data_IF_442801696010
#
_entry.id   IF_442801696010
#
_cell.length_a   1.000
_cell.length_b   1.000
_cell.length_c   1.000
_cell.angle_alpha   90.00
_cell.angle_beta   90.00
_cell.angle_gamma   90.00
#
_symmetry.space_group_name_H-M   'P 1'
#
loop_
_entity.id
_entity.type
_entity.pdbx_description
1 polymer ?
#
# COMPACT_ATOMS: atom_id res chain seq x y z
N UNK A 1 -7.19 14.99 19.94
CA UNK A 1 -8.65 14.38 20.20
C UNK A 1 -8.53 14.01 18.49
N UNK A 2 -8.67 12.50 18.62
CA UNK A 2 -9.20 11.61 17.54
C UNK A 2 -10.38 11.34 17.56
N UNK A 3 -11.33 11.36 16.20
CA UNK A 3 -12.55 10.94 16.23
C UNK A 3 -12.97 10.43 14.54
N UNK A 4 -14.08 9.37 14.51
CA UNK A 4 -14.18 9.41 13.40
C UNK A 4 -15.51 10.25 12.89
N UNK A 5 -15.62 11.14 11.74
CA UNK A 5 -16.96 11.94 11.74
C UNK A 5 -17.44 10.84 10.08
N UNK A 6 -18.96 11.28 10.63
CA UNK A 6 -19.25 10.50 8.79
C UNK A 6 -20.23 11.40 7.99
N UNK A 7 -19.47 11.31 6.51
CA UNK A 7 -19.72 11.83 6.02
C UNK A 7 -21.14 11.62 5.08
N UNK A 8 -22.31 12.09 5.34
CA UNK A 8 -23.68 11.36 5.22
C UNK A 8 -23.80 11.19 3.26
N UNK A 9 -22.46 12.34 2.48
CA UNK A 9 -23.00 12.60 1.31
C UNK A 9 -22.34 11.74 0.56
N UNK A 10 -21.64 11.21 0.83
CA UNK A 10 -20.23 10.20 0.25
C UNK A 10 -20.19 8.69 1.39
N UNK A 11 -21.01 8.67 2.27
CA UNK A 11 -21.31 7.31 3.20
C UNK A 11 -19.80 6.76 3.56
N UNK A 12 -18.76 7.66 4.11
CA UNK A 12 -17.03 7.07 4.50
C UNK A 12 -17.58 7.94 6.00
N UNK A 13 -16.30 7.21 6.33
CA UNK A 13 -15.71 7.91 7.33
C UNK A 13 -14.17 9.05 7.40
N UNK A 14 -14.36 9.63 8.25
CA UNK A 14 -13.49 10.85 7.69
C UNK A 14 -13.03 11.16 9.32
N UNK A 15 -11.24 10.51 9.37
CA UNK A 15 -10.25 10.43 10.20
C UNK A 15 -9.99 11.80 10.89
N UNK A 16 -10.94 12.49 11.91
CA UNK A 16 -9.95 13.83 12.16
C UNK A 16 -9.19 13.75 13.74
N UNK A 17 -7.65 14.00 13.64
CA UNK A 17 -7.13 13.37 14.22
C UNK A 17 -5.89 15.00 14.45
N UNK A 18 -6.28 15.71 15.52
CA UNK A 18 -6.29 17.47 15.52
C UNK A 18 -4.91 17.48 16.26
N UNK A 19 -4.31 16.70 16.76
CA UNK A 19 -3.09 16.43 17.78
C UNK A 19 -2.05 16.45 16.43
N UNK A 20 -2.37 15.90 15.49
CA UNK A 20 -0.92 15.75 14.67
C UNK A 20 -0.64 17.30 13.83
N UNK A 21 -1.44 17.74 14.10
CA UNK A 21 -0.82 19.40 14.46
C UNK A 21 0.45 19.97 14.58
N UNK A 22 0.65 19.19 15.37
CA UNK A 22 2.01 19.28 16.51
C UNK A 22 3.08 18.17 16.06
N UNK A 23 2.64 17.52 15.10
CA UNK A 23 3.95 16.79 14.28
C UNK A 23 5.32 17.44 13.55
N UNK A 24 6.18 17.96 14.11
CA UNK A 24 7.36 18.13 13.41
C UNK A 24 7.04 18.02 12.03
N UNK A 25 7.65 18.98 11.08
CA UNK A 25 7.85 18.83 10.07
C UNK A 25 9.32 17.92 9.12
N UNK A 26 10.09 18.55 10.00
CA UNK A 26 11.54 17.61 9.74
C UNK A 26 12.21 18.11 10.90
N UNK A 27 12.12 17.07 12.32
CA UNK A 27 13.01 16.51 13.20
C UNK A 27 14.30 16.90 12.68
N UNK A 28 15.05 18.05 13.89
CA UNK A 28 16.65 18.06 13.70
C UNK A 28 17.58 16.67 13.78
N UNK A 29 16.81 15.85 14.55
CA UNK A 29 17.04 14.01 14.38
C UNK A 29 16.39 13.37 13.93
N UNK A 30 16.75 12.36 13.05
CA UNK A 30 15.83 11.39 12.67
C UNK A 30 15.52 10.41 13.26
N UNK A 31 14.06 10.40 13.79
CA UNK A 31 13.56 9.49 14.82
C UNK A 31 13.38 8.27 14.94
N UNK A 32 13.59 8.26 13.14
CA UNK A 32 13.72 6.48 12.89
C UNK A 32 15.24 5.63 13.35
N UNK A 33 16.16 6.57 13.48
CA UNK A 33 17.55 5.84 13.31
C UNK A 33 17.90 5.41 14.45
N UNK A 34 19.08 4.06 15.03
CA UNK A 34 19.15 3.30 15.99
C UNK A 34 19.53 4.01 17.51
N UNK A 35 19.10 3.66 18.31
CA UNK A 35 18.87 4.10 19.70
C UNK A 35 18.28 5.63 19.95
N UNK A 36 17.33 6.28 18.56
CA UNK A 36 16.81 7.61 18.73
C UNK A 36 15.20 7.03 19.25
N UNK A 37 14.89 7.90 20.40
CA UNK A 37 13.68 7.68 20.87
C UNK A 37 12.98 6.03 21.30
N UNK A 38 11.90 6.04 20.62
CA UNK A 38 11.50 4.55 20.69
C UNK A 38 12.20 3.15 19.78
N UNK A 39 13.35 3.87 19.43
CA UNK A 39 13.87 2.26 18.05
C UNK A 39 15.14 2.12 18.99
N UNK A 40 15.46 0.98 18.48
CA UNK A 40 16.65 -0.17 19.30
C UNK A 40 17.70 0.40 18.53
N UNK A 41 19.00 0.48 19.71
CA UNK A 41 20.07 0.92 19.18
C UNK A 41 20.64 -0.56 17.67
N UNK A 42 20.32 -2.02 18.19
CA UNK A 42 20.79 -2.40 16.82
C UNK A 42 19.43 -3.09 16.48
N UNK A 43 19.22 -3.21 15.24
CA UNK A 43 18.08 -3.67 14.36
C UNK A 43 18.16 -4.09 12.81
N UNK A 44 18.10 -4.84 12.38
CA UNK A 44 17.65 -5.20 11.08
C UNK A 44 16.30 -4.67 10.43
N UNK A 45 14.90 -4.90 10.98
CA UNK A 45 13.63 -4.26 10.74
C UNK A 45 13.19 -4.30 12.21
N UNK A 46 12.41 -3.15 12.13
CA UNK A 46 11.61 -3.30 13.45
C UNK A 46 10.21 -2.58 13.57
N UNK A 47 9.09 -2.91 13.77
CA UNK A 47 7.94 -2.20 14.14
C UNK A 47 7.40 -1.67 15.42
N UNK A 48 7.01 -0.65 15.28
CA UNK A 48 6.54 -0.39 16.39
C UNK A 48 5.18 0.81 16.41
N UNK A 49 4.40 1.15 17.31
CA UNK A 49 3.08 2.41 17.48
C UNK A 49 3.79 3.86 16.58
N UNK A 50 3.07 4.37 15.78
CA UNK A 50 3.11 5.60 15.86
C UNK A 50 3.01 6.42 16.93
N UNK A 51 4.14 7.40 17.21
CA UNK A 51 4.02 8.39 18.20
C UNK A 51 2.81 9.32 18.03
N UNK A 52 2.83 9.78 16.55
CA UNK A 52 1.39 10.13 16.17
C UNK A 52 0.33 9.90 15.47
N UNK A 53 -0.23 8.88 15.66
CA UNK A 53 -1.33 8.19 15.15
C UNK A 53 -2.70 8.71 14.91
N UNK A 54 -3.54 8.00 13.71
CA UNK A 54 -4.86 8.62 13.31
C UNK A 54 -5.26 8.46 14.16
N UNK A 55 -4.98 6.55 14.57
CA UNK A 55 -6.45 5.63 15.23
C UNK A 55 -5.03 5.34 16.32
N UNK A 56 -6.27 5.20 17.00
CA UNK A 56 -5.80 4.42 18.63
C UNK A 56 -6.28 3.20 19.03
N UNK A 57 -5.94 2.50 20.11
CA UNK A 57 -6.18 0.96 20.78
C UNK A 57 -7.03 1.39 21.95
N UNK A 58 -6.87 2.53 22.38
CA UNK A 58 -7.60 3.38 23.09
C UNK A 58 -8.00 4.68 23.22
N UNK A 59 -9.23 4.80 22.09
CA UNK A 59 -8.88 5.73 21.64
C UNK A 59 -9.76 7.06 22.88
N UNK A 60 -9.73 8.73 22.40
CA UNK A 60 -10.07 9.55 23.27
C UNK A 60 -11.66 9.37 23.30
N UNK A 61 -12.73 9.83 24.19
CA UNK A 61 -14.09 9.84 23.61
C UNK A 61 -14.27 11.02 22.81
N UNK A 62 -15.17 10.93 21.90
CA UNK A 62 -15.18 11.90 21.10
C UNK A 62 -15.72 13.15 21.90
N UNK A 63 -15.70 14.60 21.43
CA UNK A 63 -15.90 15.34 21.71
C UNK A 63 -17.02 16.65 21.44
N UNK A 64 -17.33 15.86 20.23
CA UNK A 64 -18.72 16.60 19.46
C UNK A 64 -19.88 15.46 19.68
N UNK A 65 -21.15 15.89 20.03
CA UNK A 65 -22.04 15.13 20.16
C UNK A 65 -22.48 14.43 18.90
N UNK A 66 -23.22 13.09 18.52
CA UNK A 66 -23.60 12.65 17.29
C UNK A 66 -24.85 13.21 17.31
N UNK A 67 -25.96 13.03 16.12
CA UNK A 67 -27.00 13.14 15.88
C UNK A 67 -27.82 11.98 14.74
N UNK A 68 -28.69 12.09 14.38
CA UNK A 68 -29.09 11.54 13.09
C UNK A 68 -28.51 11.64 11.85
N UNK A 69 -27.87 12.36 11.57
CA UNK A 69 -27.25 13.49 10.53
C UNK A 69 -25.79 13.38 10.36
N UNK A 70 -24.86 13.89 10.97
CA UNK A 70 -23.72 14.17 11.72
C UNK A 70 -23.30 13.13 12.98
N UNK A 71 -22.97 11.64 12.12
CA UNK A 71 -22.51 10.85 13.26
C UNK A 71 -21.25 10.80 13.74
N UNK A 72 -20.59 10.48 14.96
CA UNK A 72 -19.35 10.57 15.45
C UNK A 72 -19.16 9.17 16.08
N UNK A 73 -17.77 8.79 15.81
CA UNK A 73 -16.95 7.68 16.90
C UNK A 73 -15.97 7.84 17.45
N UNK A 74 -15.45 6.77 18.23
CA UNK A 74 -14.28 6.36 18.55
C UNK A 74 -13.31 6.90 17.38
N UNK A 75 -12.39 7.19 17.16
CA UNK A 75 -11.00 6.55 16.01
C UNK A 75 -10.40 5.22 16.44
N UNK A 76 -10.96 4.24 16.59
CA UNK A 76 -10.56 3.29 17.48
C UNK A 76 -9.39 2.27 16.13
N UNK A 77 -8.59 1.70 16.49
CA UNK A 77 -7.23 1.11 15.40
C UNK A 77 -5.94 1.56 16.19
N UNK A 78 -5.09 0.75 15.09
CA UNK A 78 -3.71 1.25 15.27
C UNK A 78 -3.05 1.19 14.73
N UNK A 79 -1.93 2.21 14.61
CA UNK A 79 -1.25 2.49 13.80
C UNK A 79 0.79 2.28 14.03
N UNK A 80 1.15 1.71 13.18
CA UNK A 80 2.52 0.94 13.20
C UNK A 80 3.49 1.81 12.36
N UNK A 81 4.68 2.16 12.44
CA UNK A 81 5.53 2.19 11.64
C UNK A 81 6.35 1.22 11.51
N UNK A 82 6.78 0.41 9.79
CA UNK A 82 7.87 -0.29 10.11
C UNK A 82 9.02 -0.21 9.45
N UNK A 83 10.54 0.16 10.30
CA UNK A 83 11.57 0.68 9.88
C UNK A 83 12.40 -0.49 9.22
N UNK A 84 12.60 -0.60 7.49
CA UNK A 84 13.02 -1.30 6.85
C UNK A 84 14.24 -1.73 7.19
N UNK A 85 15.55 -0.92 7.48
CA UNK A 85 16.83 -0.84 7.66
C UNK A 85 17.12 0.26 8.66
N UNK A 86 18.30 -0.16 9.62
CA UNK A 86 19.25 0.65 10.14
C UNK A 86 19.69 1.83 9.31
N UNK A 87 20.11 1.76 8.55
CA UNK A 87 20.62 2.53 7.25
C UNK A 87 19.68 3.71 7.44
N UNK A 88 19.73 5.33 7.90
CA UNK A 88 19.31 6.70 7.36
C UNK A 88 19.30 6.32 5.87
N UNK A 89 19.57 6.17 5.10
CA UNK A 89 19.91 6.79 3.77
C UNK A 89 19.03 5.35 2.92
N UNK A 90 18.69 5.49 2.21
CA UNK A 90 18.23 4.33 1.11
C UNK A 90 17.05 4.42 0.42
N UNK A 91 16.90 2.66 -0.07
CA UNK A 91 15.59 2.36 -0.45
C UNK A 91 15.36 1.31 -0.65
N UNK A 92 14.13 0.89 -1.01
CA UNK A 92 14.00 -0.80 -0.69
C UNK A 92 14.82 -1.61 -2.20
N UNK A 93 14.82 -0.43 -3.42
CA UNK A 93 15.81 -0.93 -4.37
C UNK A 93 16.96 -1.37 -4.18
N UNK A 94 17.56 -0.80 -3.29
CA UNK A 94 19.54 -0.72 -2.88
C UNK A 94 19.15 -1.91 -1.60
N UNK A 95 18.38 -2.34 -1.22
CA UNK A 95 18.66 -3.69 -0.14
C UNK A 95 18.55 -4.38 -1.12
N UNK A 96 19.11 -5.24 0.10
CA UNK A 96 19.19 -7.02 -0.35
C UNK A 96 18.14 -7.53 -0.87
N UNK A 97 18.08 -8.90 -1.29
CA UNK A 97 17.53 -9.19 -1.43
C UNK A 97 16.58 -10.35 -0.22
N UNK A 98 17.84 -10.60 0.50
CA UNK A 98 17.18 -11.22 1.71
C UNK A 98 16.79 -10.06 2.87
N UNK A 99 17.38 -9.13 2.83
CA UNK A 99 16.24 -7.96 3.58
C UNK A 99 14.74 -7.43 3.25
N UNK A 100 14.99 -7.27 1.81
CA UNK A 100 13.39 -7.90 1.34
C UNK A 100 12.58 -8.53 1.90
N UNK A 101 13.30 -10.07 1.51
CA UNK A 101 12.55 -11.24 2.03
C UNK A 101 12.07 -10.91 3.66
N UNK A 102 13.09 -10.65 4.50
CA UNK A 102 12.89 -10.36 5.81
C UNK A 102 11.99 -9.40 6.23
N UNK A 103 11.47 -8.33 5.30
CA UNK A 103 10.47 -7.34 5.05
C UNK A 103 8.96 -7.82 5.10
N UNK A 104 8.85 -8.60 4.26
CA UNK A 104 8.31 -9.67 3.65
C UNK A 104 7.39 -10.54 4.94
N UNK A 105 8.32 -10.82 5.54
CA UNK A 105 7.84 -11.71 6.67
C UNK A 105 7.32 -10.86 7.57
N UNK A 106 8.24 -9.94 8.26
CA UNK A 106 7.48 -8.41 9.05
C UNK A 106 6.14 -8.71 8.73
N UNK A 107 5.86 -8.02 7.53
CA UNK A 107 4.41 -7.21 7.28
C UNK A 107 3.82 -8.86 7.50
N UNK A 108 3.64 -9.96 6.97
CA UNK A 108 3.01 -11.06 7.31
C UNK A 108 2.83 -11.02 8.69
N UNK A 109 3.44 -11.42 10.06
CA UNK A 109 3.59 -11.48 10.98
C UNK A 109 2.68 -10.23 11.48
N UNK A 110 2.69 -9.08 11.86
CA UNK A 110 2.21 -8.19 11.75
C UNK A 110 1.27 -8.12 11.10
N UNK A 111 0.58 -8.32 10.27
CA UNK A 111 -1.11 -8.72 9.56
C UNK A 111 -1.25 -9.59 10.36
N UNK A 112 -0.90 -10.64 10.49
CA UNK A 112 -1.54 -11.79 11.41
C UNK A 112 -1.98 -11.60 13.13
N UNK A 113 -0.89 -10.60 13.50
CA UNK A 113 -1.00 -10.24 15.08
C UNK A 113 -2.29 -9.74 15.13
N UNK A 114 -1.94 -8.09 14.33
CA UNK A 114 -3.42 -6.89 13.92
C UNK A 114 -4.94 -7.51 13.50
N UNK A 115 -4.68 -8.64 12.78
CA UNK A 115 -5.97 -9.70 12.30
C UNK A 115 -6.52 -10.23 13.22
N UNK A 116 -5.84 -10.81 14.15
CA UNK A 116 -6.15 -11.28 15.40
C UNK A 116 -7.50 -10.35 16.36
N UNK A 117 -7.03 -9.18 16.26
CA UNK A 117 -7.62 -8.31 17.08
C UNK A 117 -9.21 -8.21 16.79
N UNK A 118 -10.17 -8.14 18.02
CA UNK A 118 -11.66 -8.22 17.89
C UNK A 118 -11.98 -6.87 17.13
N UNK A 119 -11.72 -5.99 17.26
CA UNK A 119 -12.01 -4.63 16.75
C UNK A 119 -11.02 -4.03 15.34
N UNK A 120 -10.71 -5.27 15.11
CA UNK A 120 -9.74 -4.82 13.78
C UNK A 120 -10.78 -5.15 12.76
N UNK A 121 -11.27 -4.94 11.82
CA UNK A 121 -12.01 -4.96 10.28
C UNK A 121 -11.32 -4.94 9.27
N UNK A 122 -9.91 -4.47 9.24
CA UNK A 122 -9.24 -4.13 7.78
C UNK A 122 -7.88 -4.39 8.35
N UNK A 123 -6.51 -4.27 8.18
CA UNK A 123 -4.98 -4.26 8.43
C UNK A 123 -4.78 -3.96 7.04
N UNK A 124 -4.43 -2.25 7.19
CA UNK A 124 -3.34 -1.93 5.69
C UNK A 124 -2.18 -1.91 5.05
N UNK A 125 -1.43 -2.38 4.55
CA UNK A 125 0.03 -1.92 4.78
C UNK A 125 0.60 -1.27 3.53
N UNK A 126 1.10 -0.29 3.86
CA UNK A 126 1.30 0.85 2.42
C UNK A 126 3.13 1.56 2.90
N UNK A 127 3.54 1.95 2.28
CA UNK A 127 4.59 2.82 2.01
C UNK A 127 4.16 3.88 1.33
N UNK A 128 4.78 4.80 1.64
CA UNK A 128 4.83 6.25 0.97
C UNK A 128 6.80 6.57 0.97
N UNK A 129 7.35 6.64 0.03
CA UNK A 129 8.11 7.12 -0.90
C UNK A 129 8.57 8.44 -1.45
N UNK A 130 9.54 9.37 -0.99
CA UNK A 130 9.49 11.04 -1.77
C UNK A 130 9.08 11.97 -1.29
N UNK A 131 9.64 12.89 -1.39
CA UNK A 131 9.23 14.45 -0.77
C UNK A 131 7.97 14.48 -1.84
N UNK A 132 7.72 14.24 -2.69
CA UNK A 132 6.69 14.74 -3.50
C UNK A 132 5.23 14.42 -3.36
N UNK A 133 5.32 13.45 -1.98
CA UNK A 133 4.29 12.83 -1.73
C UNK A 133 3.98 12.69 -0.21
N UNK A 134 4.84 13.94 0.18
CA UNK A 134 4.83 14.67 1.51
C UNK A 134 5.52 14.02 3.10
N UNK A 135 6.44 12.54 2.18
CA UNK A 135 7.22 11.87 2.75
C UNK A 135 8.31 13.19 3.66
N UNK A 136 8.22 13.27 4.99
CA UNK A 136 9.23 14.00 5.42
C UNK A 136 10.63 13.48 6.10
N UNK A 137 10.81 12.44 5.84
CA UNK A 137 11.60 11.15 6.64
C UNK A 137 12.41 10.31 5.72
N UNK A 138 13.64 10.84 5.26
CA UNK A 138 14.46 9.85 4.15
C UNK A 138 14.96 8.45 4.79
N UNK A 139 14.60 8.22 6.41
CA UNK A 139 15.06 6.61 6.98
C UNK A 139 13.88 6.17 5.85
N UNK A 140 14.57 4.42 5.14
CA UNK A 140 13.45 3.99 5.01
C UNK A 140 12.43 3.52 5.94
N UNK A 141 11.19 3.49 5.52
CA UNK A 141 9.88 3.15 6.24
C UNK A 141 8.69 3.26 5.91
N UNK A 142 7.68 1.81 6.19
CA UNK A 142 6.31 1.91 5.86
C UNK A 142 5.78 1.69 6.85
N UNK A 143 4.29 1.77 6.75
CA UNK A 143 3.18 1.74 7.60
C UNK A 143 2.18 0.42 7.46
N UNK A 144 1.57 0.38 8.68
CA UNK A 144 0.15 -0.40 8.97
C UNK A 144 -0.55 0.15 9.58
N UNK A 145 -1.96 0.12 9.22
CA UNK A 145 -2.94 0.98 9.88
C UNK A 145 -4.04 -0.21 9.98
N UNK A 146 -4.30 0.08 11.24
CA UNK A 146 -5.09 -0.84 10.94
C UNK A 146 -6.82 -0.51 11.73
N UNK A 147 -7.96 -0.63 10.68
CA UNK A 147 -8.68 0.19 10.83
C UNK A 147 -9.70 -0.69 11.59
N UNK A 148 -11.05 -0.21 12.44
CA UNK A 148 -12.03 -0.59 12.96
C UNK A 148 -13.26 -0.28 11.79
N UNK A 149 -13.18 -0.55 10.61
CA UNK A 149 -14.10 -0.17 9.69
C UNK A 149 -13.32 -0.79 8.46
N UNK A 150 -14.13 -0.98 7.28
CA UNK A 150 -13.39 -1.12 5.65
C UNK A 150 -13.37 -0.02 5.43
N UNK A 151 -12.28 0.58 4.28
CA UNK A 151 -11.94 1.83 4.04
C UNK A 151 -13.00 1.99 2.33
N UNK A 152 -13.16 2.93 2.06
CA UNK A 152 -13.57 3.23 1.09
C UNK A 152 -13.90 2.25 -0.01
N UNK A 153 -12.31 2.88 -1.09
CA UNK A 153 -11.69 1.85 -1.69
C UNK A 153 -12.21 0.48 -1.63
N UNK A 154 -11.46 0.12 -0.51
CA UNK A 154 -11.70 -1.54 -0.15
C UNK A 154 -13.40 -2.07 -0.72
N UNK A 155 -13.48 -1.30 0.04
CA UNK A 155 -15.39 -1.62 -0.29
C UNK A 155 -16.14 -1.60 -1.16
N UNK A 156 -15.26 -0.74 -2.14
CA UNK A 156 -15.64 -0.56 -3.84
C UNK A 156 -15.36 -1.65 -4.55
N UNK A 157 -14.09 -2.25 -4.15
CA UNK A 157 -13.28 -3.69 -4.52
C UNK A 157 -14.32 -4.62 -4.04
N UNK A 158 -14.77 -5.05 -2.94
CA UNK A 158 -15.17 -6.26 -2.23
C UNK A 158 -16.68 -5.56 -2.64
N UNK A 159 -17.30 -4.57 -2.82
CA UNK A 159 -18.81 -4.71 -3.80
C UNK A 159 -18.68 -5.07 -5.12
N UNK A 160 -17.72 -4.64 -6.05
CA UNK A 160 -17.46 -5.36 -7.45
C UNK A 160 -17.26 -6.66 -7.40
N UNK A 161 -16.46 -7.01 -7.04
CA UNK A 161 -16.38 -8.19 -6.98
C UNK A 161 -17.06 -9.64 -6.57
N UNK A 162 -17.76 -9.24 -5.62
CA UNK A 162 -19.27 -9.84 -5.13
C UNK A 162 -20.01 -9.89 -6.08
N UNK A 163 -20.34 -8.34 -6.92
CA UNK A 163 -21.40 -8.51 -7.87
C UNK A 163 -21.13 -9.56 -9.13
N UNK A 164 -19.52 -9.17 -9.19
CA UNK A 164 -18.70 -9.88 -10.14
C UNK A 164 -19.16 -11.19 -9.82
N UNK A 165 -19.08 -11.88 -8.84
CA UNK A 165 -19.34 -13.50 -8.64
C UNK A 165 -20.25 -14.05 -8.35
N UNK A 166 -21.41 -13.11 -7.91
CA UNK A 166 -23.17 -13.49 -7.72
C UNK A 166 -23.38 -13.58 -9.50
N UNK A 167 -22.92 -13.13 -10.59
CA UNK A 167 -23.39 -13.01 -11.71
C UNK A 167 -22.39 -14.11 -12.58
N UNK A 168 -21.69 -14.08 -12.52
CA UNK A 168 -20.36 -15.28 -13.04
C UNK A 168 -19.95 -16.17 -12.47
N UNK A 169 -19.68 -16.88 -11.37
CA UNK A 169 -19.81 -17.69 -10.47
C UNK A 169 -18.25 -17.92 -10.07
N UNK A 170 -17.46 -16.61 -10.32
CA UNK A 170 -16.08 -16.52 -10.88
C UNK A 170 -15.28 -15.52 -10.20
N UNK A 171 -14.05 -15.32 -9.78
CA UNK A 171 -13.58 -14.11 -8.91
C UNK A 171 -13.32 -13.22 -9.96
N UNK A 172 -13.40 -12.22 -9.95
CA UNK A 172 -13.38 -10.44 -10.63
C UNK A 172 -11.60 -10.62 -11.20
N UNK A 173 -10.48 -10.84 -10.20
CA UNK A 173 -9.84 -10.48 -10.18
C UNK A 173 -8.46 -11.69 -11.11
N UNK A 174 -9.35 -12.75 -10.57
CA UNK A 174 -8.84 -13.85 -11.59
C UNK A 174 -9.13 -13.87 -12.98
N UNK A 175 -10.45 -13.23 -13.29
CA UNK A 175 -10.63 -13.20 -14.82
C UNK A 175 -9.89 -11.71 -15.16
N UNK A 176 -9.52 -10.78 -14.16
CA UNK A 176 -8.65 -9.87 -14.67
C UNK A 176 -7.16 -10.52 -15.35
N UNK A 177 -6.93 -10.84 -13.87
CA UNK A 177 -5.82 -11.39 -14.37
C UNK A 177 -5.51 -12.35 -15.50
N UNK A 178 -6.27 -13.34 -15.91
CA UNK A 178 -6.13 -14.27 -17.21
C UNK A 178 -6.41 -13.35 -17.90
N UNK A 179 -6.94 -12.49 -18.10
CA UNK A 179 -7.16 -11.12 -19.26
C UNK A 179 -5.95 -10.73 -19.47
N UNK A 180 -5.07 -10.35 -18.73
CA UNK A 180 -3.58 -9.71 -18.88
C UNK A 180 -2.76 -10.32 -19.16
N UNK A 181 -2.42 -11.87 -18.92
CA UNK A 181 -1.92 -13.03 -19.62
C UNK A 181 -1.95 -12.93 -20.95
N UNK A 182 -3.27 -13.22 -21.21
CA UNK A 182 -3.81 -13.73 -22.55
C UNK A 182 -3.54 -12.47 -23.47
N UNK A 183 -3.58 -10.98 -23.30
CA UNK A 183 -2.95 -10.12 -24.09
C UNK A 183 -1.60 -9.90 -23.97
N UNK A 184 -1.04 -9.86 -22.65
CA UNK A 184 0.55 -10.07 -22.81
C UNK A 184 1.25 -8.56 -22.98
N UNK A 185 0.75 -7.27 -23.81
CA UNK A 185 1.33 -6.20 -23.70
C UNK A 185 1.10 -5.40 -22.27
N UNK A 186 0.44 -5.67 -21.66
CA UNK A 186 0.41 -5.04 -19.87
C UNK A 186 1.59 -5.32 -19.27
N UNK A 187 2.04 -6.44 -19.42
CA UNK A 187 2.97 -7.77 -18.59
C UNK A 187 4.18 -6.98 -18.30
N UNK A 188 4.70 -6.21 -17.15
CA UNK A 188 5.77 -5.90 -16.83
C UNK A 188 6.88 -7.00 -16.64
N UNK A 189 6.60 -7.84 -15.78
CA UNK A 189 7.27 -9.10 -15.44
C UNK A 189 6.63 -10.09 -14.30
N UNK A 190 6.77 -11.26 -14.68
CA UNK A 190 6.48 -12.34 -13.69
C UNK A 190 7.23 -13.40 -13.11
N UNK A 191 6.95 -13.86 -11.88
CA UNK A 191 7.56 -14.94 -11.47
C UNK A 191 6.58 -16.38 -11.29
N UNK A 192 7.10 -17.20 -10.83
CA UNK A 192 6.17 -18.54 -10.19
C UNK A 192 4.85 -17.84 -9.48
N UNK A 193 4.78 -17.20 -8.42
CA UNK A 193 4.01 -17.01 -7.76
C UNK A 193 3.27 -15.98 -7.91
N UNK A 194 3.71 -14.84 -8.41
CA UNK A 194 3.22 -13.27 -9.42
C UNK A 194 3.11 -12.73 -10.40
N UNK A 195 2.49 -11.96 -10.55
CA UNK A 195 2.86 -11.45 -12.14
C UNK A 195 2.69 -9.33 -11.66
N UNK A 196 3.51 -8.92 -12.40
CA UNK A 196 3.30 -7.14 -12.63
C UNK A 196 2.91 -7.02 -13.78
N UNK A 197 1.60 -6.00 -13.50
CA UNK A 197 1.02 -5.43 -14.85
C UNK A 197 0.94 -4.06 -14.45
N UNK A 198 0.68 -3.38 -15.82
CA UNK A 198 0.37 -1.89 -16.21
C UNK A 198 -1.72 -2.00 -15.71
N UNK A 199 -2.38 -1.84 -15.27
CA UNK A 199 -3.64 -2.03 -15.30
C UNK A 199 -4.85 -1.18 -16.79
N UNK A 200 -5.09 -2.13 -17.50
CA UNK A 200 -6.28 -1.39 -18.65
C UNK A 200 -6.59 -0.33 -18.13
N UNK A 201 -6.96 0.20 -17.22
CA UNK A 201 -7.73 0.86 -16.35
C UNK A 201 -6.76 1.79 -15.36
N UNK A 202 -5.02 2.45 -15.48
CA UNK A 202 -4.17 2.76 -14.97
C UNK A 202 -4.67 4.11 -15.05
N UNK A 203 -4.43 4.79 -13.44
CA UNK A 203 -4.72 6.04 -13.10
C UNK A 203 -3.66 7.18 -13.14
N UNK A 204 -2.45 6.60 -13.14
CA UNK A 204 -1.32 7.01 -13.12
C UNK A 204 -0.37 6.39 -14.56
N UNK A 205 0.88 7.00 -15.04
CA UNK A 205 1.01 6.80 -16.07
C UNK A 205 2.05 5.16 -16.14
N UNK A 206 2.94 5.45 -14.63
CA UNK A 206 3.52 3.94 -14.52
C UNK A 206 2.74 3.44 -13.38
N UNK A 207 1.56 3.07 -13.16
CA UNK A 207 0.86 2.92 -12.29
C UNK A 207 0.97 1.07 -12.28
N UNK A 208 1.85 0.12 -11.28
CA UNK A 208 1.76 -1.31 -11.27
C UNK A 208 0.95 -1.69 -10.69
N UNK A 209 0.13 -3.30 -10.71
CA UNK A 209 -0.66 -4.33 -10.15
C UNK A 209 0.37 -5.12 -9.87
N UNK A 210 0.77 -5.91 -8.93
CA UNK A 210 1.13 -7.11 -8.46
C UNK A 210 -0.17 -7.89 -7.56
N UNK A 211 -0.19 -9.04 -8.85
CA UNK A 211 -1.24 -10.33 -8.55
C UNK A 211 -0.66 -11.52 -8.10
N UNK A 212 -1.18 -11.99 -6.85
CA UNK A 212 -0.89 -13.70 -6.85
C UNK A 212 -1.53 -14.14 -8.16
N UNK A 213 -0.84 -14.97 -8.68
CA UNK A 213 -0.93 -15.99 -9.64
C UNK A 213 -2.13 -16.89 -9.14
N UNK A 214 -2.03 -17.59 -8.26
CA UNK A 214 -2.73 -17.92 -7.31
C UNK A 214 -4.05 -17.67 -6.62
N UNK A 215 -5.24 -17.98 -6.64
CA UNK A 215 -6.22 -17.50 -5.62
C UNK A 215 -6.01 -17.39 -4.53
N UNK A 216 -5.49 -16.07 -3.75
CA UNK A 216 -4.99 -15.94 -2.59
C UNK A 216 -5.91 -14.88 -1.80
N UNK A 217 -6.27 -14.51 -0.58
CA UNK A 217 -6.95 -13.36 0.03
C UNK A 217 -6.01 -12.42 0.99
N UNK A 218 -4.82 -13.06 1.33
CA UNK A 218 -4.38 -12.08 2.14
C UNK A 218 -2.75 -12.70 2.18
N UNK A 219 -1.75 -12.06 2.37
CA UNK A 219 -0.45 -12.45 2.78
C UNK A 219 -0.61 -13.41 4.16
N UNK A 220 -1.35 -13.55 5.01
CA UNK A 220 -0.95 -14.71 6.21
C UNK A 220 -1.12 -16.27 4.77
N UNK A 221 -2.09 -16.18 4.02
CA UNK A 221 -1.56 -17.77 3.32
C UNK A 221 -0.05 -17.51 2.49
N UNK A 222 0.54 -16.97 2.40
CA UNK A 222 2.16 -16.90 2.16
C UNK A 222 2.41 -17.82 2.74
N UNK A 223 3.16 -18.50 2.10
CA UNK A 223 4.48 -19.75 2.05
C UNK A 223 5.60 -19.37 2.10
N UNK A 224 6.68 -20.07 2.16
CA UNK A 224 8.10 -19.86 2.30
C UNK A 224 8.49 -19.08 0.65
N UNK A 225 7.82 -20.01 -0.32
CA UNK A 225 8.43 -19.65 -1.43
C UNK A 225 7.16 -18.61 -2.09
N UNK A 226 5.84 -18.11 -1.83
CA UNK A 226 5.40 -16.64 -1.90
C UNK A 226 6.06 -15.63 -1.50
N UNK A 227 6.68 -15.69 0.13
CA UNK A 227 7.03 -14.90 -0.09
C UNK A 227 8.70 -14.31 -0.34
N UNK A 228 9.21 -15.49 -0.66
CA UNK A 228 10.54 -15.14 -1.15
C UNK A 228 10.19 -14.48 -2.84
N UNK A 229 9.39 -14.90 -3.61
CA UNK A 229 8.64 -14.31 -4.97
C UNK A 229 8.25 -13.07 -5.06
N UNK A 230 7.52 -12.31 -3.52
CA UNK A 230 6.98 -11.38 -3.57
C UNK A 230 8.29 -10.50 -2.94
N UNK A 231 9.65 -10.90 -2.28
CA UNK A 231 10.39 -10.31 -2.40
C UNK A 231 11.51 -9.55 -4.09
N UNK A 232 11.43 -10.55 -4.94
CA UNK A 232 12.25 -10.51 -6.01
C UNK A 232 11.53 -10.04 -7.03
N UNK A 233 10.29 -9.96 -6.95
CA UNK A 233 9.04 -9.36 -7.74
C UNK A 233 9.14 -7.52 -7.23
N UNK A 234 9.34 -7.21 -6.16
CA UNK A 234 8.95 -6.11 -5.76
C UNK A 234 10.57 -5.17 -5.87
N UNK A 235 11.86 -6.41 -5.84
CA UNK A 235 12.91 -5.59 -5.73
C UNK A 235 13.06 -5.32 -7.43
N UNK A 236 12.59 -6.32 -8.28
CA UNK A 236 12.94 -6.02 -9.51
C UNK A 236 12.05 -4.74 -9.76
N UNK A 237 10.86 -4.36 -9.63
CA UNK A 237 9.84 -3.55 -9.62
C UNK A 237 10.42 -1.88 -9.29
N UNK A 238 11.01 -2.04 -8.06
CA UNK A 238 11.74 -0.76 -7.43
C UNK A 238 12.85 -0.66 -8.44
N UNK A 239 13.74 -1.30 -8.98
CA UNK A 239 14.89 -0.79 -9.80
C UNK A 239 14.33 -0.61 -10.55
N UNK A 240 13.19 -0.98 -11.95
CA UNK A 240 12.89 -0.39 -12.70
C UNK A 240 12.59 0.76 -12.83
N UNK A 241 11.51 0.91 -11.57
CA UNK A 241 11.27 2.21 -11.59
C UNK A 241 12.23 3.66 -11.19
N UNK A 242 13.21 3.33 -10.57
CA UNK A 242 14.62 4.05 -10.12
C UNK A 242 15.38 4.27 -11.55
N UNK A 243 15.38 3.17 -12.76
CA UNK A 243 15.83 3.41 -13.32
C UNK A 243 15.55 4.10 -14.60
N UNK A 244 13.74 3.98 -14.71
CA UNK A 244 13.04 4.54 -15.43
C UNK A 244 13.29 5.90 -15.71
N UNK A 245 13.78 7.03 -14.79
CA UNK A 245 14.58 8.56 -15.34
C UNK A 245 15.58 9.15 -14.69
N UNK A 246 16.20 7.27 -14.01
CA UNK A 246 17.62 7.82 -13.79
C UNK A 246 17.54 8.68 -12.15
N UNK A 247 16.75 8.45 -11.51
CA UNK A 247 16.71 8.90 -10.18
C UNK A 247 15.79 7.74 -9.39
N UNK A 248 15.94 7.82 -7.90
CA UNK A 248 14.95 7.15 -6.90
C UNK A 248 14.08 7.47 -7.20
N UNK A 249 12.98 6.59 -7.62
CA UNK A 249 11.43 7.33 -8.11
C UNK A 249 10.27 7.31 -6.59
N UNK A 250 9.79 8.61 -6.68
CA UNK A 250 8.86 8.05 -5.68
C UNK A 250 7.37 7.36 -5.91
N UNK A 251 6.73 6.90 -5.29
CA UNK A 251 5.78 6.17 -4.97
C UNK A 251 4.59 6.01 -3.73
N UNK A 252 3.86 5.54 -4.04
CA UNK A 252 2.80 5.14 -2.95
C UNK A 252 2.56 3.56 -3.70
N UNK A 253 2.86 3.18 -2.59
CA UNK A 253 2.49 1.33 -2.61
C UNK A 253 1.46 1.10 -1.86
N UNK A 254 0.76 0.30 -1.93
CA UNK A 254 -0.35 -0.36 -1.17
C UNK A 254 -0.93 -2.03 -1.21
N UNK A 255 -1.38 -2.57 -0.14
CA UNK A 255 -1.66 -3.63 -0.28
C UNK A 255 -2.74 -3.79 0.07
N UNK A 256 -3.56 -4.37 -1.09
CA UNK A 256 -5.21 -4.79 -0.87
C UNK A 256 -5.46 -6.07 -0.60
N UNK A 257 -5.86 -6.24 0.36
CA UNK A 257 -6.13 -7.81 1.27
C UNK A 257 -7.48 -8.14 1.57
N UNK A 258 -8.13 -9.70 1.83
CA UNK A 258 -9.44 -9.55 2.62
C UNK A 258 -9.20 -8.83 3.98
N UNK A 259 -10.55 -8.18 4.10
CA UNK A 259 -11.12 -7.40 5.59
C UNK A 259 -10.49 -8.47 6.35
N UNK A 260 -10.77 -8.65 7.94
CA UNK A 260 -10.56 -9.06 9.23
C UNK A 260 -12.02 -9.41 9.95
N UNK A 261 -12.98 -8.96 9.28
CA UNK A 261 -14.06 -8.54 10.11
C UNK A 261 -14.88 -10.15 10.54
N UNK A 262 -14.57 -11.38 9.83
CA UNK A 262 -15.31 -12.66 10.05
C UNK A 262 -16.42 -12.86 8.75
N UNK A 263 -16.01 -11.75 7.92
CA UNK A 263 -17.50 -12.13 6.79
C UNK A 263 -16.32 -12.99 5.94
N UNK A 264 -17.26 -13.73 4.73
CA UNK A 264 -16.41 -14.46 3.66
C UNK A 264 -16.54 -13.41 2.72
N UNK A 265 -15.37 -13.51 2.27
CA UNK A 265 -14.83 -12.50 1.03
C UNK A 265 -13.84 -13.34 0.08
N UNK A 266 -13.93 -14.80 -0.13
CA UNK A 266 -13.49 -15.79 -1.38
C UNK A 266 -13.91 -15.01 -2.52
N UNK A 267 -14.61 -13.78 -2.39
CA UNK A 267 -14.25 -13.34 -4.12
C UNK A 267 -13.62 -12.29 -4.14
N UNK A 268 -12.96 -12.11 -3.40
CA UNK A 268 -11.45 -10.66 -3.04
C UNK A 268 -10.39 -11.84 -3.47
N UNK A 269 -9.32 -11.12 -3.78
CA UNK A 269 -7.32 -11.62 -4.43
C UNK A 269 -6.84 -10.36 -4.32
N UNK A 270 -5.51 -10.84 -3.18
CA UNK A 270 -4.52 -10.03 -3.08
C UNK A 270 -4.14 -9.23 -4.00
N UNK A 271 -3.27 -8.38 -3.48
CA UNK A 271 -3.13 -7.54 -4.53
C UNK A 271 -2.05 -6.31 -4.39
N UNK A 272 -1.33 -5.99 -4.92
CA UNK A 272 -0.48 -4.64 -4.87
C UNK A 272 -0.56 -3.43 -5.67
N UNK A 273 -0.55 -2.42 -5.23
CA UNK A 273 -1.11 -1.43 -6.17
C UNK A 273 0.43 -0.38 -5.65
N UNK A 274 1.04 0.39 -7.35
CA UNK A 274 2.18 1.32 -6.78
C UNK A 274 1.97 2.28 -7.77
N UNK A 275 1.41 3.57 -7.19
CA UNK A 275 1.14 5.00 -7.93
C UNK A 275 2.41 5.85 -7.81
N UNK A 276 3.21 5.97 -8.76
CA UNK A 276 4.21 6.62 -9.07
C UNK A 276 3.91 8.31 -9.74
N UNK A 277 3.78 9.08 -8.87
CA UNK A 277 3.57 10.62 -9.50
C UNK A 277 3.83 11.05 -10.21
N UNK A 278 5.24 10.36 -10.78
CA UNK A 278 5.82 10.98 -12.16
C UNK A 278 5.44 10.47 -13.42
N UNK A 279 5.46 11.47 -14.85
CA UNK A 279 4.80 11.16 -15.82
C UNK A 279 5.79 11.83 -16.28
N UNK A 280 7.11 11.89 -16.28
CA UNK A 280 8.46 12.20 -17.19
C UNK A 280 9.67 12.72 -16.07
N UNK A 281 10.63 12.78 -16.15
CA UNK A 281 11.75 13.28 -15.18
C UNK A 281 11.60 14.45 -14.51
N UNK A 282 10.84 15.39 -15.19
CA UNK A 282 10.67 16.40 -14.66
C UNK A 282 8.48 17.00 -14.11
N UNK A 283 8.45 15.74 -14.62
CA UNK A 283 6.25 16.31 -14.61
C UNK A 283 5.86 15.35 -13.79
N UNK A 284 5.29 15.78 -12.74
CA UNK A 284 4.52 15.33 -11.47
C UNK A 284 2.83 15.22 -11.78
N UNK A 285 2.21 14.47 -11.80
CA UNK A 285 0.96 14.49 -12.02
C UNK A 285 0.38 15.20 -10.56
N UNK A 286 -0.55 15.55 -10.56
CA UNK A 286 -0.60 16.38 -9.24
C UNK A 286 -2.63 15.83 -9.07
N UNK A 287 -3.18 15.32 -8.19
CA UNK A 287 -4.60 15.25 -7.85
C UNK A 287 -4.99 16.66 -7.66
N UNK A 288 -5.65 17.00 -8.91
CA UNK A 288 -6.72 18.52 -8.98
C UNK A 288 -8.03 18.17 -9.11
N UNK A 289 -8.61 19.12 -9.50
CA UNK A 289 -10.50 19.32 -9.35
C UNK A 289 -10.90 18.30 -9.40
N UNK A 290 -10.45 17.49 -10.87
CA UNK A 290 -11.45 16.39 -11.51
C UNK A 290 -10.90 15.24 -10.56
N UNK A 291 -10.12 14.55 -10.42
CA UNK A 291 -9.65 14.07 -9.62
C UNK A 291 -10.32 13.96 -7.63
N UNK A 292 -9.83 14.99 -7.25
CA UNK A 292 -10.07 15.41 -6.30
C UNK A 292 -10.87 15.55 -5.92
N UNK A 293 -12.49 16.11 -6.95
CA UNK A 293 -13.88 17.07 -6.75
C UNK A 293 -14.60 15.63 -7.15
N UNK A 294 -14.40 15.27 -8.73
CA UNK A 294 -15.07 14.80 -8.85
C UNK A 294 -14.91 12.93 -9.22
N UNK A 295 -13.49 12.77 -8.35
CA UNK A 295 -13.22 11.08 -8.44
C UNK A 295 -12.78 10.28 -9.81
N UNK A 296 -12.78 11.18 -10.95
CA UNK A 296 -12.37 11.09 -12.52
C UNK A 296 -11.16 11.55 -12.49
N UNK A 297 -10.39 10.11 -12.88
CA UNK A 297 -8.70 10.58 -13.09
C UNK A 297 -9.08 10.45 -14.50
N UNK A 298 -7.93 11.50 -14.86
CA UNK A 298 -7.00 11.39 -16.64
C UNK A 298 -5.82 11.00 -16.21
N UNK A 299 -5.70 9.76 -17.61
CA UNK A 299 -4.23 9.70 -17.88
C UNK A 299 -4.13 9.73 -19.06
N UNK A 300 -3.27 10.20 -19.39
CA UNK A 300 -2.47 11.03 -20.54
C UNK A 300 -1.82 9.69 -21.67
N UNK A 301 -1.51 8.61 -21.43
CA UNK A 301 -0.75 7.78 -21.65
C UNK A 301 -1.98 6.29 -21.83
N UNK A 302 -1.26 5.20 -22.61
CA UNK A 302 -1.67 4.49 -22.80
C UNK A 302 -0.76 3.19 -22.34
N UNK A 303 -2.05 2.49 -21.47
CA UNK A 303 -1.26 1.44 -20.56
C UNK A 303 -0.25 0.44 -21.03
N UNK A 304 -0.19 -0.06 -22.46
CA UNK A 304 0.99 -1.10 -23.46
C UNK A 304 1.61 -0.41 -23.41
N UNK A 305 2.17 0.91 -23.73
CA UNK A 305 3.34 1.70 -23.98
C UNK A 305 4.16 2.14 -22.52
N UNK A 306 3.05 1.96 -21.71
CA UNK A 306 4.18 2.63 -20.54
C UNK A 306 4.62 1.07 -19.99
N UNK A 307 4.21 -0.49 -19.98
CA UNK A 307 4.25 -0.91 -20.09
C UNK A 307 5.32 -1.71 -20.48
N UNK A 308 5.63 -1.47 -21.83
CA UNK A 308 6.71 -1.31 -22.80
C UNK A 308 7.60 -1.05 -22.16
N UNK A 309 7.64 0.54 -21.96
CA UNK A 309 8.69 1.63 -21.53
C UNK A 309 9.56 1.04 -20.27
N UNK A 310 8.61 0.47 -19.57
CA UNK A 310 9.33 -0.32 -18.08
C UNK A 310 9.74 -1.60 -17.96
N UNK A 311 8.87 -2.16 -18.92
CA UNK A 311 9.81 -3.96 -19.29
C UNK A 311 11.35 -3.89 -20.20
N UNK A 312 11.09 -2.92 -20.45
CA UNK A 312 12.62 -2.27 -21.46
C UNK A 312 14.02 -1.79 -20.44
N UNK A 313 13.43 -1.59 -19.03
CA UNK A 313 14.11 -1.29 -17.89
C UNK A 313 15.18 -2.20 -17.14
N UNK A 314 16.19 -2.00 -17.18
CA UNK A 314 16.49 -3.16 -16.05
C UNK A 314 15.86 -2.72 -14.76
N UNK A 315 15.87 -4.34 -13.90
CA UNK A 315 16.98 -5.75 -14.32
C UNK A 315 15.68 -5.97 -15.08
N UNK A 316 15.77 -7.40 -15.73
CA UNK A 316 14.79 -8.17 -16.84
C UNK A 316 14.57 -8.98 -15.85
N UNK A 317 15.85 -9.74 -14.82
CA UNK A 317 15.46 -10.56 -13.89
C UNK A 317 15.90 -10.68 -12.49
N UNK A 318 16.11 -11.72 -11.87
CA UNK A 318 16.62 -11.31 -10.05
C UNK A 318 18.09 -11.38 -10.66
N UNK A 319 19.21 -11.91 -11.27
CA UNK A 319 20.36 -12.00 -11.53
C UNK A 319 21.08 -11.06 -12.53
N UNK A 320 20.30 -9.75 -12.41
CA UNK A 320 20.93 -8.46 -12.54
C UNK A 320 20.30 -7.72 -11.51
N UNK A 321 20.40 -8.28 -9.84
CA UNK A 321 19.74 -7.58 -9.53
C UNK A 321 20.92 -7.01 -8.31
N UNK A 322 22.06 -8.16 -8.58
CA UNK A 322 23.64 -8.21 -7.63
C UNK A 322 24.42 -6.86 -8.11
#
# INVERSE_FOLDING_TARGET
MSELRWNPVLEEWVITATHRQKRPLMPGTCPLCPGVLEVPEDYNIVAFENRFPSLHRNPPTPIVEDDDLYKVREAKGICEVVVYSSQHEGSLAEQSLQDIYNLVRVWKDRYEELAARDFIDYVFIFENKGEVIGVTLPHPHGQIYSFSYIPPKIQKELDSGRKYKEKNDRCLFCDILKKEKDDGRRLVVENDSFIAFIPFYARYQYEVHIYTQKHLLSIAEFDDAHQKDLAAILKIIMMKYDNLFGFSLPYMMVMHQEPTDGEDHSYFHFHIEFYPPHRGKDKIKYLAGCESGAGSFINDSAAEEKAQELREKSPHNLDECE
#
